data_IF_062077330396
#
_entry.id   IF_062077330396
#
_cell.length_a   1.000
_cell.length_b   1.000
_cell.length_c   1.000
_cell.angle_alpha   90.00
_cell.angle_beta   90.00
_cell.angle_gamma   90.00
#
_symmetry.space_group_name_H-M   'P 1'
#
loop_
_entity.id
_entity.type
_entity.pdbx_description
1 polymer ?
#
# COMPACT_ATOMS: atom_id res chain seq x y z
N UNK A 1 9.87 17.22 -30.19
CA UNK A 1 9.66 16.98 -28.85
C UNK A 1 10.66 16.07 -28.20
N UNK A 2 12.10 16.64 -27.30
CA UNK A 2 12.77 16.12 -26.91
C UNK A 2 12.28 14.98 -25.80
N UNK A 3 12.98 13.66 -25.71
CA UNK A 3 12.95 12.74 -24.57
C UNK A 3 13.83 13.26 -23.37
N UNK A 4 12.87 13.84 -22.27
CA UNK A 4 13.41 13.95 -21.12
C UNK A 4 12.76 12.37 -20.18
N UNK A 5 13.91 11.65 -20.38
CA UNK A 5 14.35 10.99 -19.31
C UNK A 5 13.58 10.52 -18.02
N UNK A 6 13.32 8.97 -17.76
CA UNK A 6 14.51 8.59 -17.23
C UNK A 6 14.97 9.21 -15.80
N UNK A 7 13.87 9.16 -15.06
CA UNK A 7 13.56 9.29 -13.79
C UNK A 7 12.25 9.54 -13.19
N UNK A 8 11.27 7.85 -13.43
CA UNK A 8 10.06 8.23 -12.32
C UNK A 8 9.64 6.42 -12.29
N UNK A 9 10.12 6.68 -10.77
CA UNK A 9 9.82 5.41 -10.12
C UNK A 9 8.28 4.79 -10.11
N UNK A 10 7.94 4.56 -11.42
CA UNK A 10 6.87 3.85 -11.34
C UNK A 10 6.38 2.49 -12.35
N UNK A 11 5.43 2.11 -11.60
CA UNK A 11 5.33 0.49 -11.71
C UNK A 11 5.49 -0.05 -13.42
N UNK A 12 6.00 -0.77 -13.66
CA UNK A 12 5.94 -1.68 -15.29
C UNK A 12 5.20 -1.52 -16.07
N UNK A 13 3.29 -1.54 -15.26
CA UNK A 13 2.29 -0.99 -15.50
C UNK A 13 1.52 -0.07 -16.02
N UNK A 14 2.70 1.36 -15.34
CA UNK A 14 2.27 2.49 -15.76
C UNK A 14 2.72 2.80 -17.04
N UNK A 15 3.95 2.83 -17.39
CA UNK A 15 4.90 2.46 -18.25
C UNK A 15 4.24 2.30 -19.56
N UNK A 16 3.68 1.09 -19.10
CA UNK A 16 2.91 0.29 -20.44
C UNK A 16 1.75 1.30 -20.84
N UNK A 17 0.96 1.99 -20.45
CA UNK A 17 -0.11 2.21 -20.03
C UNK A 17 0.22 3.88 -21.04
N UNK A 18 1.39 4.51 -20.35
CA UNK A 18 1.89 5.66 -20.72
C UNK A 18 2.25 5.74 -22.60
N UNK A 19 2.92 4.37 -22.83
CA UNK A 19 3.18 4.38 -24.12
C UNK A 19 2.02 3.82 -25.05
N UNK A 20 0.88 2.91 -24.37
CA UNK A 20 -0.23 2.79 -25.43
C UNK A 20 -0.92 4.39 -25.82
N UNK A 21 -1.24 5.11 -24.69
CA UNK A 21 -1.65 6.58 -24.81
C UNK A 21 -0.85 7.28 -25.83
N UNK A 22 0.25 7.12 -25.86
CA UNK A 22 1.28 8.03 -26.45
C UNK A 22 1.09 7.74 -27.88
N UNK A 23 1.03 5.94 -28.67
CA UNK A 23 1.14 5.43 -29.79
C UNK A 23 -0.31 5.81 -30.09
N UNK A 24 -1.26 6.17 -29.88
CA UNK A 24 -2.81 6.29 -29.61
C UNK A 24 -3.15 7.86 -30.29
N UNK A 25 -1.76 9.00 -29.93
CA UNK A 25 -1.47 10.17 -29.98
C UNK A 25 -2.87 10.91 -29.06
N UNK A 26 -3.37 10.08 -27.85
CA UNK A 26 -4.05 10.42 -27.18
C UNK A 26 -3.12 10.83 -25.38
N UNK A 27 -2.03 11.06 -25.37
CA UNK A 27 -1.21 11.53 -24.04
C UNK A 27 -1.27 12.80 -24.09
N UNK A 28 -2.20 13.08 -23.04
CA UNK A 28 -2.58 14.68 -22.77
C UNK A 28 -1.64 14.52 -21.33
N UNK A 29 -1.46 16.12 -20.91
CA UNK A 29 -0.52 16.45 -19.12
C UNK A 29 -1.43 15.42 -18.27
N UNK A 30 -2.86 16.07 -18.22
CA UNK A 30 -3.56 15.67 -17.44
C UNK A 30 -3.51 13.90 -17.27
N UNK A 31 -3.99 12.82 -18.54
CA UNK A 31 -3.60 11.80 -18.48
C UNK A 31 -2.25 10.88 -17.82
N UNK A 32 -1.25 11.81 -17.76
CA UNK A 32 0.31 11.58 -17.63
C UNK A 32 -0.05 11.69 -15.97
N UNK A 33 -0.74 12.73 -15.86
CA UNK A 33 -0.44 13.29 -14.62
C UNK A 33 -1.49 11.92 -13.38
N UNK A 34 -2.77 11.59 -14.34
CA UNK A 34 -3.67 10.76 -13.58
C UNK A 34 -2.93 9.42 -13.31
N UNK A 35 -2.13 8.92 -14.53
CA UNK A 35 -1.18 7.63 -14.66
C UNK A 35 -0.47 7.67 -13.47
N UNK A 36 0.49 8.76 -13.22
CA UNK A 36 1.34 8.99 -12.50
C UNK A 36 0.85 9.24 -10.65
N UNK A 37 -0.67 9.27 -10.59
CA UNK A 37 -0.93 9.79 -9.60
C UNK A 37 -2.27 8.66 -9.11
N UNK A 38 -1.98 7.68 -10.02
CA UNK A 38 -2.29 6.21 -9.59
C UNK A 38 -1.51 5.67 -8.44
N UNK A 39 -2.00 6.00 -7.22
CA UNK A 39 -1.33 5.57 -6.13
C UNK A 39 -0.65 3.94 -6.47
N UNK A 40 0.16 3.63 -5.91
CA UNK A 40 0.18 1.92 -6.53
C UNK A 40 -0.58 1.14 -5.62
N UNK A 41 -1.65 0.72 -6.15
CA UNK A 41 -2.51 -0.13 -5.41
C UNK A 41 -1.79 -1.46 -5.01
N UNK A 42 -0.45 -1.26 -5.18
CA UNK A 42 0.53 -2.67 -4.73
C UNK A 42 1.27 -2.60 -3.52
N UNK A 43 1.40 -1.82 -2.85
CA UNK A 43 2.22 -1.52 -1.43
C UNK A 43 1.30 -1.03 -0.21
N UNK A 44 0.20 -2.03 0.19
CA UNK A 44 -0.02 -2.79 0.76
C UNK A 44 0.56 -3.40 1.69
N UNK A 45 1.77 -2.30 2.35
CA UNK A 45 3.06 -3.23 3.05
C UNK A 45 2.13 -3.91 4.45
N UNK A 46 1.82 -5.14 4.29
CA UNK A 46 1.09 -6.29 4.68
C UNK A 46 2.29 -6.80 5.98
N UNK A 47 1.87 -6.49 7.16
CA UNK A 47 2.49 -6.92 8.35
C UNK A 47 1.65 -7.96 8.91
N UNK A 48 2.29 -8.94 8.66
CA UNK A 48 1.59 -10.61 9.08
C UNK A 48 2.27 -11.30 10.01
N UNK A 49 1.15 -11.40 10.92
CA UNK A 49 2.14 -12.21 12.04
C UNK A 49 1.27 -14.09 12.17
N UNK A 50 2.29 -15.02 12.28
CA UNK A 50 2.19 -16.37 11.99
C UNK A 50 1.50 -16.89 13.96
N UNK A 51 0.29 -18.03 13.65
CA UNK A 51 -0.52 -18.29 15.06
C UNK A 51 0.64 -18.90 16.15
N UNK A 52 1.72 -19.12 15.77
CA UNK A 52 2.77 -19.37 16.55
C UNK A 52 3.18 -18.51 17.34
N UNK A 53 3.49 -17.38 16.37
CA UNK A 53 4.01 -16.21 17.32
C UNK A 53 2.72 -15.41 18.36
N UNK A 54 1.91 -15.26 17.53
CA UNK A 54 0.67 -14.73 18.67
C UNK A 54 0.16 -15.98 19.91
N UNK A 55 0.36 -17.25 19.70
CA UNK A 55 -0.08 -18.24 21.05
C UNK A 55 0.94 -17.86 22.13
N UNK A 56 2.14 -17.44 22.35
CA UNK A 56 3.14 -17.04 23.14
C UNK A 56 2.32 -16.03 24.14
N UNK A 57 1.57 -15.19 23.59
CA UNK A 57 0.53 -13.75 24.49
C UNK A 57 -0.59 -13.67 24.65
N UNK A 58 -1.21 -14.77 24.04
CA UNK A 58 -2.62 -15.42 24.15
C UNK A 58 -2.82 -16.33 24.50
N UNK A 59 -4.20 -16.56 25.97
CA UNK A 59 -4.05 -18.08 26.08
C UNK A 59 -4.59 -19.20 25.34
N UNK A 60 -4.29 -20.31 25.36
CA UNK A 60 -4.39 -20.93 24.58
C UNK A 60 -6.26 -21.58 24.03
N UNK A 61 -7.30 -20.93 24.83
CA UNK A 61 -8.78 -20.81 24.14
C UNK A 61 -9.25 -19.52 23.26
N UNK A 62 -7.93 -18.75 22.97
CA UNK A 62 -8.47 -17.69 21.87
C UNK A 62 -8.02 -18.63 20.72
N UNK A 63 -9.03 -17.78 19.75
CA UNK A 63 -9.76 -18.47 18.45
C UNK A 63 -9.05 -17.11 17.71
N UNK A 64 -8.21 -17.46 16.41
CA UNK A 64 -7.86 -16.15 15.77
C UNK A 64 -8.31 -15.01 15.67
N UNK A 65 -9.92 -15.03 15.44
CA UNK A 65 -10.63 -13.82 15.61
C UNK A 65 -10.76 -13.01 16.46
N UNK A 66 -10.55 -13.62 18.14
CA UNK A 66 -10.57 -13.00 19.31
C UNK A 66 -8.79 -12.16 19.22
N UNK A 67 -7.74 -12.88 19.04
CA UNK A 67 -6.28 -12.69 18.82
C UNK A 67 -6.44 -11.24 17.93
N UNK A 68 -7.25 -11.48 16.31
CA UNK A 68 -6.90 -10.25 15.65
C UNK A 68 -7.89 -8.68 16.32
N UNK A 69 -8.93 -8.93 17.44
CA UNK A 69 -9.54 -7.73 17.72
C UNK A 69 -9.11 -7.57 18.90
N UNK A 70 -8.10 -8.10 19.69
CA UNK A 70 -7.23 -7.51 20.77
C UNK A 70 -5.83 -6.75 20.07
N UNK A 71 -5.12 -7.48 19.22
CA UNK A 71 -4.50 -6.61 18.32
C UNK A 71 -4.80 -5.04 18.61
N UNK A 72 -5.77 -5.34 17.70
CA UNK A 72 -5.65 -4.05 17.03
C UNK A 72 -6.65 -2.95 18.30
N UNK A 73 -7.40 -3.38 19.69
CA UNK A 73 -7.58 -2.88 20.80
C UNK A 73 -5.96 -1.94 21.49
N UNK A 74 -5.26 -2.82 21.42
CA UNK A 74 -3.80 -2.89 21.97
C UNK A 74 -2.95 -1.60 20.90
N UNK A 75 -3.23 -1.22 19.57
CA UNK A 75 -2.85 -0.57 18.91
C UNK A 75 -3.52 0.60 18.97
N UNK A 76 -5.29 0.91 19.37
CA UNK A 76 -5.22 1.97 19.39
C UNK A 76 -5.34 2.93 20.94
N UNK A 77 -4.85 2.02 21.76
CA UNK A 77 -4.82 2.16 23.35
C UNK A 77 -3.42 3.00 23.14
N UNK A 78 -2.26 2.34 22.44
CA UNK A 78 -0.86 2.46 22.00
C UNK A 78 -0.87 3.79 21.20
N UNK A 79 -1.72 4.28 20.23
CA UNK A 79 -1.97 5.41 19.18
C UNK A 79 -2.56 6.67 20.04
N UNK A 80 -3.49 6.42 20.56
CA UNK A 80 -3.66 7.25 21.24
C UNK A 80 -2.93 8.35 22.13
N UNK A 81 -2.16 7.36 23.04
CA UNK A 81 -0.85 7.45 23.93
C UNK A 81 0.15 8.24 23.42
N UNK A 82 0.62 7.76 22.16
CA UNK A 82 2.19 8.38 21.55
C UNK A 82 1.76 8.98 20.70
N UNK A 83 0.67 9.21 19.90
CA UNK A 83 0.73 9.88 18.56
C UNK A 83 -0.15 10.86 18.61
N UNK A 84 -1.09 11.12 19.79
CA UNK A 84 -2.59 12.32 19.74
C UNK A 84 -2.36 13.07 20.78
N UNK A 85 -0.63 13.36 20.73
CA UNK A 85 -0.03 14.29 21.33
C UNK A 85 0.00 16.10 20.83
#
# INVERSE_FOLDING_TARGET
MEIISEECGDSPKQVQRIKKLSKENQLTLEKMQEIMSEIKKGEITRVAFTNEQLHKYFPSRYTPAMMKREIIALLKIWQNENWEK
#
